data_IF_405183086066
#
_entry.id   IF_405183086066
#
_cell.length_a   1.000
_cell.length_b   1.000
_cell.length_c   1.000
_cell.angle_alpha   90.00
_cell.angle_beta   90.00
_cell.angle_gamma   90.00
#
_symmetry.space_group_name_H-M   'P 1'
#
loop_
_entity.id
_entity.type
_entity.pdbx_description
1 polymer ?
#
# COMPACT_ATOMS: atom_id res chain seq x y z
N UNK A 1 -32.59 52.85 11.63
CA UNK A 1 -31.63 52.74 11.21
C UNK A 1 -30.99 53.29 10.20
N UNK A 2 -29.58 53.42 10.04
CA UNK A 2 -28.44 54.29 8.72
C UNK A 2 -28.69 53.15 7.61
N UNK A 3 -28.41 53.26 6.57
CA UNK A 3 -28.22 52.71 5.24
C UNK A 3 -26.92 51.72 5.80
N UNK A 4 -26.19 52.17 6.58
CA UNK A 4 -24.36 52.28 6.96
C UNK A 4 -24.70 51.08 7.78
N UNK A 5 -25.54 50.47 9.08
CA UNK A 5 -26.03 49.95 9.74
C UNK A 5 -26.71 48.32 9.02
N UNK A 6 -27.54 48.39 8.44
CA UNK A 6 -28.23 47.59 7.90
C UNK A 6 -27.41 46.64 6.65
N UNK A 7 -26.07 47.74 6.36
CA UNK A 7 -25.32 47.28 5.10
C UNK A 7 -24.26 46.46 6.33
N UNK A 8 -23.83 46.83 7.48
CA UNK A 8 -22.87 45.62 8.05
C UNK A 8 -23.70 44.56 8.79
N UNK A 9 -24.93 45.05 9.19
CA UNK A 9 -25.46 43.49 9.75
C UNK A 9 -25.40 42.52 8.38
N UNK A 10 -25.96 42.98 7.37
CA UNK A 10 -25.55 41.99 6.23
C UNK A 10 -24.84 41.26 6.05
N UNK A 11 -23.55 41.80 5.77
CA UNK A 11 -22.19 41.83 5.26
C UNK A 11 -21.96 40.43 6.36
N UNK A 12 -22.09 41.04 8.09
CA UNK A 12 -21.79 40.05 9.09
C UNK A 12 -22.47 38.41 9.24
N UNK A 13 -23.77 38.98 8.74
CA UNK A 13 -24.96 37.71 7.98
C UNK A 13 -24.38 36.63 7.11
N UNK A 14 -23.90 37.05 5.76
CA UNK A 14 -22.96 36.77 4.95
C UNK A 14 -21.85 35.74 5.81
N UNK A 15 -20.90 36.51 5.99
CA UNK A 15 -19.77 35.92 6.78
C UNK A 15 -19.93 34.59 7.42
N UNK A 16 -21.08 34.61 7.98
CA UNK A 16 -21.96 33.64 9.10
C UNK A 16 -22.60 32.93 8.41
N UNK A 17 -23.22 33.20 7.81
CA UNK A 17 -23.74 31.44 6.66
C UNK A 17 -22.44 31.22 5.55
N UNK A 18 -21.56 31.92 5.02
CA UNK A 18 -20.43 31.40 4.56
C UNK A 18 -19.57 30.32 5.37
N UNK A 19 -18.95 30.87 6.47
CA UNK A 19 -18.49 29.88 7.50
C UNK A 19 -19.68 28.73 7.98
N UNK A 20 -20.46 28.45 8.23
CA UNK A 20 -21.47 27.18 8.12
C UNK A 20 -21.68 26.78 6.93
N UNK A 21 -21.72 26.94 5.75
CA UNK A 21 -21.78 26.40 4.41
C UNK A 21 -20.46 25.75 4.71
N UNK A 22 -19.13 26.45 5.04
CA UNK A 22 -17.85 25.62 4.61
C UNK A 22 -17.68 24.46 5.53
N UNK A 23 -18.37 24.96 7.02
CA UNK A 23 -18.18 23.59 8.49
C UNK A 23 -18.95 22.70 7.40
N UNK A 24 -20.28 22.58 6.92
CA UNK A 24 -21.43 21.56 6.35
C UNK A 24 -20.34 20.69 5.82
N UNK A 25 -19.88 21.28 4.23
CA UNK A 25 -19.01 21.04 2.94
C UNK A 25 -17.81 20.08 3.81
N UNK A 26 -17.62 20.73 4.86
CA UNK A 26 -16.00 20.06 5.68
C UNK A 26 -16.85 18.68 6.08
N UNK A 27 -17.73 18.48 7.22
CA UNK A 27 -18.32 17.79 7.62
C UNK A 27 -19.12 16.56 6.59
N UNK A 28 -19.54 16.71 5.25
CA UNK A 28 -19.76 15.92 4.37
C UNK A 28 -18.79 15.07 3.73
N UNK A 29 -17.25 16.14 3.87
CA UNK A 29 -16.57 15.31 2.99
C UNK A 29 -16.06 14.24 4.15
N UNK A 30 -15.97 15.06 5.85
CA UNK A 30 -15.45 13.51 6.38
C UNK A 30 -16.26 12.45 6.30
N UNK A 31 -17.72 12.55 6.16
CA UNK A 31 -18.44 11.48 6.34
C UNK A 31 -18.58 10.41 5.23
N UNK A 32 -17.95 11.45 3.73
CA UNK A 32 -17.85 10.65 2.76
C UNK A 32 -16.57 9.63 2.78
N UNK A 33 -15.74 9.97 3.44
CA UNK A 33 -14.38 9.58 4.05
C UNK A 33 -14.73 8.40 4.85
N UNK A 34 -15.03 8.27 5.52
CA UNK A 34 -15.78 6.93 6.61
C UNK A 34 -16.34 6.44 5.86
N UNK A 35 -17.18 6.59 4.77
CA UNK A 35 -18.39 5.72 4.03
C UNK A 35 -17.30 4.94 3.47
N UNK A 36 -16.47 5.45 2.26
CA UNK A 36 -14.90 4.88 1.78
C UNK A 36 -14.42 4.26 2.52
N UNK A 37 -14.14 4.23 3.92
CA UNK A 37 -12.65 3.34 4.19
C UNK A 37 -13.60 2.05 5.12
N UNK A 38 -14.92 2.33 5.27
CA UNK A 38 -15.79 1.09 5.57
C UNK A 38 -15.82 0.47 4.50
N UNK A 39 -16.33 0.85 3.19
CA UNK A 39 -16.36 0.09 1.84
C UNK A 39 -15.06 -0.68 1.69
N UNK A 40 -14.38 0.09 1.57
CA UNK A 40 -12.75 -0.56 1.43
C UNK A 40 -12.41 -1.55 2.52
N UNK A 41 -12.48 -1.54 3.90
CA UNK A 41 -12.29 -2.61 4.86
C UNK A 41 -13.72 -3.64 4.44
N UNK A 42 -14.56 -3.97 3.84
CA UNK A 42 -15.19 -4.86 3.65
C UNK A 42 -14.90 -5.26 2.64
N UNK A 43 -14.49 -4.90 0.96
CA UNK A 43 -14.13 -5.61 0.19
C UNK A 43 -12.18 -5.79 0.70
N UNK A 44 -11.56 -5.28 1.84
CA UNK A 44 -10.61 -6.00 2.02
C UNK A 44 -10.86 -7.92 2.58
N UNK A 45 -11.69 -7.54 3.13
CA UNK A 45 -11.95 -8.76 4.34
C UNK A 45 -12.36 -10.09 2.78
N UNK A 46 -13.19 -9.55 2.01
CA UNK A 46 -13.65 -10.57 1.10
C UNK A 46 -12.54 -10.71 0.09
N UNK A 47 -11.22 -10.09 -0.22
CA UNK A 47 -10.37 -10.45 -0.46
C UNK A 47 -9.20 -10.78 0.06
N UNK A 48 -9.54 -11.71 1.77
CA UNK A 48 -8.51 -12.24 2.01
C UNK A 48 -7.41 -13.77 1.18
N UNK A 49 -8.46 -14.03 0.90
CA UNK A 49 -8.55 -15.35 -0.19
C UNK A 49 -7.59 -15.24 -1.01
N UNK A 50 -7.90 -13.74 -2.15
CA UNK A 50 -7.18 -13.58 -3.42
C UNK A 50 -5.58 -12.88 -2.61
N UNK A 51 -5.77 -12.55 -1.45
CA UNK A 51 -4.24 -11.56 -1.05
C UNK A 51 -3.46 -12.98 -0.31
N UNK A 52 -4.01 -13.90 0.00
CA UNK A 52 -3.34 -15.44 0.32
C UNK A 52 -2.58 -16.06 -1.34
N UNK A 53 -3.67 -16.08 -2.22
CA UNK A 53 -3.19 -16.51 -3.45
C UNK A 53 -1.93 -15.81 -3.82
N UNK A 54 -1.90 -14.47 -3.90
CA UNK A 54 -0.87 -13.25 -4.30
C UNK A 54 0.18 -13.76 -3.30
N UNK A 55 0.22 -13.40 -2.20
CA UNK A 55 1.45 -14.20 -1.57
C UNK A 55 1.93 -15.69 -1.42
N UNK A 56 1.02 -16.45 -1.45
CA UNK A 56 1.71 -17.94 -1.61
C UNK A 56 2.38 -18.04 -3.30
N UNK A 57 1.94 -17.57 -4.30
CA UNK A 57 2.70 -17.32 -5.61
C UNK A 57 3.86 -16.12 -5.56
N UNK A 58 3.96 -15.15 -4.92
CA UNK A 58 5.05 -14.63 -4.45
C UNK A 58 6.45 -14.66 -4.19
N UNK A 59 6.30 -15.96 -2.98
CA UNK A 59 7.21 -16.45 -2.68
C UNK A 59 7.44 -17.33 -3.40
N UNK A 60 9.05 -17.83 -2.70
CA UNK A 60 9.45 -19.36 -3.17
C UNK A 60 8.34 -20.37 -2.31
N UNK A 61 8.42 -21.81 -3.17
CA UNK A 61 7.87 -23.09 -3.02
C UNK A 61 7.79 -23.40 -1.58
N UNK A 62 9.06 -23.30 -1.02
CA UNK A 62 9.94 -23.64 0.42
C UNK A 62 9.76 -22.23 1.70
N UNK A 63 9.30 -21.59 0.96
CA UNK A 63 8.88 -20.45 2.23
C UNK A 63 8.31 -20.60 3.13
N UNK A 64 8.24 -20.50 4.34
CA UNK A 64 7.40 -20.26 5.45
C UNK A 64 6.01 -19.41 5.13
N UNK A 65 5.04 -20.09 5.17
CA UNK A 65 3.83 -19.61 4.92
C UNK A 65 2.82 -19.29 6.33
N UNK A 66 1.96 -18.26 6.29
CA UNK A 66 1.59 -17.85 7.70
C UNK A 66 0.21 -16.80 7.67
N UNK A 67 -0.42 -16.67 6.05
CA UNK A 67 -1.24 -15.41 6.00
C UNK A 67 -2.40 -16.33 5.94
N UNK A 68 -2.58 -17.61 5.69
CA UNK A 68 -3.84 -18.45 5.96
C UNK A 68 -3.48 -19.88 6.60
N UNK A 69 -4.67 -20.35 7.14
CA UNK A 69 -4.73 -21.17 7.95
C UNK A 69 -4.20 -22.59 7.04
N UNK A 70 -3.80 -23.51 7.76
CA UNK A 70 -2.89 -24.68 7.37
C UNK A 70 -3.95 -25.01 5.71
N UNK A 71 -5.52 -25.38 6.10
CA UNK A 71 -6.53 -26.31 4.98
C UNK A 71 -6.32 -25.07 4.24
N UNK A 72 -6.58 -23.33 3.98
CA UNK A 72 -6.44 -22.89 3.28
C UNK A 72 -5.37 -23.39 2.11
N UNK A 73 -3.53 -23.58 2.66
CA UNK A 73 -2.55 -23.87 2.30
C UNK A 73 -2.58 -24.85 1.25
N UNK A 74 -3.26 -26.24 2.01
CA UNK A 74 -3.60 -27.17 1.43
C UNK A 74 -4.22 -26.74 0.09
N UNK A 75 -5.27 -26.35 0.31
CA UNK A 75 -6.91 -25.94 -0.93
C UNK A 75 -5.66 -25.58 -2.23
N UNK A 76 -4.51 -24.51 -1.68
CA UNK A 76 -3.53 -23.57 -2.68
C UNK A 76 -2.69 -24.56 -3.39
N UNK A 77 -2.09 -25.61 -2.78
CA UNK A 77 -1.09 -26.36 -3.14
C UNK A 77 -2.15 -27.76 -4.04
N UNK A 78 -2.89 -27.98 -3.42
CA UNK A 78 -4.11 -28.73 -4.42
C UNK A 78 -4.06 -28.36 -5.63
N UNK A 79 -4.48 -26.92 -5.82
CA UNK A 79 -5.01 -25.83 -7.06
C UNK A 79 -3.57 -26.31 -8.08
N UNK A 80 -3.01 -25.23 -6.95
CA UNK A 80 -1.33 -25.48 -7.96
C UNK A 80 -1.06 -27.08 -8.58
N UNK A 81 -1.17 -28.13 -8.06
CA UNK A 81 -1.20 -29.59 -8.36
C UNK A 81 -2.01 -30.18 -9.60
N UNK A 82 -3.52 -29.60 -9.40
CA UNK A 82 -4.22 -29.95 -10.14
C UNK A 82 -4.69 -28.89 -11.43
N UNK A 83 -3.93 -27.68 -12.10
CA UNK A 83 -3.89 -26.85 -12.54
C UNK A 83 -3.56 -27.29 -13.85
N UNK A 84 -3.96 -27.94 -15.31
CA UNK A 84 -3.61 -27.83 -16.19
C UNK A 84 -3.30 -26.67 -17.06
N UNK A 85 -2.32 -26.15 -17.83
CA UNK A 85 -1.73 -25.10 -18.15
C UNK A 85 -2.99 -24.50 -18.61
N UNK A 86 -4.13 -24.93 -18.76
CA UNK A 86 -5.42 -23.70 -19.42
C UNK A 86 -6.03 -23.68 -18.34
N UNK A 87 -6.34 -24.28 -16.90
CA UNK A 87 -7.41 -23.59 -15.85
C UNK A 87 -6.48 -23.18 -15.02
N UNK A 88 -4.80 -23.17 -14.83
CA UNK A 88 -4.13 -23.02 -13.67
C UNK A 88 -4.35 -21.33 -13.93
N UNK A 89 -4.45 -20.33 -15.19
CA UNK A 89 -4.54 -19.06 -15.00
C UNK A 89 -5.97 -18.57 -14.68
N UNK A 90 -6.80 -18.72 -14.88
CA UNK A 90 -8.19 -18.47 -14.42
C UNK A 90 -7.83 -17.51 -13.21
N UNK A 91 -7.75 -18.49 -11.92
CA UNK A 91 -7.68 -18.03 -10.32
C UNK A 91 -6.59 -17.37 -10.13
N UNK A 92 -5.65 -17.34 -10.21
CA UNK A 92 -4.19 -16.89 -10.08
C UNK A 92 -4.21 -15.18 -10.47
N UNK A 93 -4.69 -15.35 -11.96
CA UNK A 93 -5.03 -13.77 -12.78
C UNK A 93 -6.18 -13.14 -12.11
N UNK A 94 -7.05 -14.21 -11.54
CA UNK A 94 -8.39 -13.15 -10.40
C UNK A 94 -8.10 -12.75 -9.80
N UNK A 95 -6.97 -13.16 -8.81
CA UNK A 95 -6.82 -12.82 -7.66
C UNK A 95 -6.09 -11.51 -7.54
N UNK A 96 -5.01 -11.56 -8.67
CA UNK A 96 -4.06 -10.37 -8.69
C UNK A 96 -5.10 -9.20 -9.34
N UNK A 97 -5.74 -9.53 -10.52
CA UNK A 97 -6.77 -8.37 -10.71
C UNK A 97 -7.66 -7.71 -9.66
N UNK A 98 -8.25 -8.57 -8.83
CA UNK A 98 -8.98 -7.74 -7.55
C UNK A 98 -8.46 -7.71 -6.48
N UNK A 99 -7.16 -7.97 -6.20
CA UNK A 99 -6.72 -7.26 -5.13
C UNK A 99 -5.84 -5.94 -6.01
N UNK A 100 -4.99 -6.26 -6.76
CA UNK A 100 -4.67 -5.11 -7.57
C UNK A 100 -5.59 -4.04 -8.06
N UNK A 101 -6.70 -3.98 -8.42
CA UNK A 101 -7.93 -3.75 -8.69
C UNK A 101 -8.21 -2.62 -7.60
N UNK A 102 -8.07 -2.88 -6.25
CA UNK A 102 -8.70 -2.34 -5.26
C UNK A 102 -7.60 -1.18 -4.63
N UNK A 103 -6.51 -1.74 -4.31
CA UNK A 103 -5.74 -0.94 -3.76
C UNK A 103 -5.15 0.28 -5.29
N UNK A 104 -5.23 -0.77 -6.72
CA UNK A 104 -5.54 0.90 -7.04
C UNK A 104 -6.27 1.70 -7.33
N UNK A 105 -7.48 1.85 -7.17
CA UNK A 105 -8.60 2.20 -7.21
C UNK A 105 -8.61 3.16 -5.76
N UNK A 106 -8.26 2.44 -5.09
CA UNK A 106 -8.04 2.85 -3.51
C UNK A 106 -6.82 4.32 -3.34
N UNK A 107 -5.35 3.74 -4.22
CA UNK A 107 -4.25 4.63 -4.18
C UNK A 107 -4.92 6.36 -5.00
N UNK A 108 -5.56 5.91 -6.56
CA UNK A 108 -6.06 6.88 -7.07
C UNK A 108 -7.04 7.86 -6.34
N UNK A 109 -7.83 7.15 -5.62
CA UNK A 109 -8.49 8.36 -4.39
C UNK A 109 -7.66 8.93 -3.75
N UNK A 110 -6.71 8.36 -2.89
CA UNK A 110 -5.38 9.16 -2.30
C UNK A 110 -4.52 10.27 -3.24
N UNK A 111 -4.05 9.76 -4.50
CA UNK A 111 -3.95 10.79 -5.00
C UNK A 111 -4.65 12.10 -5.53
N UNK A 112 -5.92 11.77 -5.57
CA UNK A 112 -6.96 12.55 -6.44
C UNK A 112 -7.26 13.40 -4.97
N UNK A 113 -6.71 12.84 -3.47
CA UNK A 113 -7.40 13.79 -2.49
C UNK A 113 -8.54 13.13 -1.72
N UNK A 114 -9.04 12.59 -2.22
CA UNK A 114 -10.78 11.96 -1.58
C UNK A 114 -10.48 11.51 -0.02
N UNK A 115 -9.59 10.65 -0.09
CA UNK A 115 -9.17 9.82 1.44
C UNK A 115 -7.61 10.08 1.82
N UNK A 116 -7.72 10.01 2.98
CA UNK A 116 -5.80 10.58 3.09
C UNK A 116 -5.69 8.89 3.66
N UNK A 117 -3.91 9.29 3.27
CA UNK A 117 -3.26 7.68 3.63
C UNK A 117 -3.15 7.07 5.41
N UNK A 118 -3.74 8.04 6.26
CA UNK A 118 -3.93 8.12 7.79
C UNK A 118 -5.36 6.98 7.89
N UNK A 119 -5.80 7.59 6.81
CA UNK A 119 -7.61 6.43 6.78
C UNK A 119 -7.50 5.51 6.48
N UNK A 120 -6.73 5.38 5.84
CA UNK A 120 -6.97 3.94 4.87
C UNK A 120 -5.42 2.67 5.37
N UNK A 121 -4.46 3.01 6.16
CA UNK A 121 -3.78 2.33 6.58
C UNK A 121 -4.34 1.30 7.66
N UNK A 122 -5.21 1.71 8.52
CA UNK A 122 -5.94 0.88 9.23
C UNK A 122 -6.92 -0.11 8.95
N UNK A 123 -6.89 0.14 7.36
CA UNK A 123 -8.24 -0.85 6.49
C UNK A 123 -6.86 -2.06 6.28
N UNK A 124 -5.52 -1.94 6.52
CA UNK A 124 -4.46 -3.12 6.10
C UNK A 124 -4.26 -3.29 6.98
N UNK A 125 -3.23 -2.71 8.16
CA UNK A 125 -3.04 -2.97 9.32
C UNK A 125 -1.05 -2.80 8.86
N UNK A 126 -0.35 -3.69 9.68
CA UNK A 126 0.69 -4.58 9.67
C UNK A 126 0.70 -5.69 8.55
N UNK A 127 -0.50 -6.56 8.55
CA UNK A 127 -0.62 -7.52 7.65
C UNK A 127 0.08 -7.26 6.45
N UNK A 128 -0.52 -6.46 5.86
CA UNK A 128 -0.11 -6.08 3.99
C UNK A 128 1.12 -5.61 3.76
N UNK A 129 1.69 -5.05 4.76
CA UNK A 129 3.38 -4.88 4.73
C UNK A 129 4.43 -5.72 5.26
N UNK A 130 4.15 -6.73 6.37
CA UNK A 130 4.65 -7.65 6.09
C UNK A 130 4.82 -8.75 5.15
N UNK A 131 3.78 -8.78 4.90
CA UNK A 131 3.24 -9.82 3.60
C UNK A 131 3.75 -9.09 2.08
N UNK A 132 4.33 -7.67 1.98
CA UNK A 132 4.39 -6.96 1.26
C UNK A 132 5.28 -7.44 0.12
N UNK A 133 6.66 -7.73 0.63
CA UNK A 133 8.07 -8.50 -0.03
C UNK A 133 7.50 -9.33 -1.43
N UNK A 134 6.53 -10.84 -1.04
CA UNK A 134 6.03 -10.99 -2.04
C UNK A 134 5.25 -10.67 -2.86
N UNK A 135 4.43 -9.61 -2.66
CA UNK A 135 3.51 -8.81 -3.64
C UNK A 135 4.43 -8.15 -4.47
N UNK A 136 5.72 -7.26 -3.91
CA UNK A 136 6.30 -6.40 -4.61
C UNK A 136 7.03 -6.94 -5.70
N UNK A 137 7.36 -8.41 -5.07
CA UNK A 137 8.13 -9.18 -6.68
C UNK A 137 7.59 -9.62 -7.62
N UNK A 138 5.92 -9.76 -7.18
CA UNK A 138 5.12 -9.65 -8.66
C UNK A 138 5.58 -8.35 -9.23
N UNK A 139 4.89 -7.35 -8.84
CA UNK A 139 5.19 -6.13 -9.19
C UNK A 139 6.06 -5.43 -9.86
N UNK A 140 7.15 -5.78 -9.12
CA UNK A 140 8.43 -5.25 -9.79
C UNK A 140 8.83 -6.58 -11.14
N UNK A 141 8.27 -7.07 -11.41
CA UNK A 141 8.57 -8.14 -12.33
C UNK A 141 10.16 -9.33 -11.95
N UNK A 142 10.15 -9.08 -11.19
CA UNK A 142 12.04 -9.57 -10.48
C UNK A 142 11.61 -10.87 -9.94
N UNK A 143 11.31 -12.03 -10.28
CA UNK A 143 10.87 -13.00 -9.74
C UNK A 143 12.12 -14.28 -9.91
N UNK A 144 12.86 -13.50 -11.05
CA UNK A 144 13.78 -14.65 -11.31
C UNK A 144 14.66 -15.05 -10.28
N UNK A 145 15.33 -14.34 -8.70
CA UNK A 145 15.48 -14.32 -7.64
C UNK A 145 14.52 -15.56 -6.87
N UNK A 146 13.63 -15.76 -6.95
CA UNK A 146 13.02 -17.19 -6.45
C UNK A 146 13.04 -18.53 -7.69
N UNK A 147 13.48 -18.05 -8.38
CA UNK A 147 14.70 -19.50 -9.60
C UNK A 147 15.47 -19.89 -9.11
N UNK A 148 15.79 -19.69 -7.47
CA UNK A 148 16.92 -20.74 -7.15
C UNK A 148 16.63 -22.21 -6.51
N UNK A 149 17.62 -22.63 -7.83
CA UNK A 149 16.78 -24.06 -7.87
C UNK A 149 17.98 -24.90 -7.66
N UNK A 150 17.75 -26.44 -7.14
CA UNK A 150 19.14 -26.73 -6.91
C UNK A 150 20.00 -27.19 -8.29
N UNK A 151 21.30 -27.89 -7.84
CA UNK A 151 21.95 -28.44 -9.43
C UNK A 151 20.90 -29.61 -10.36
N UNK A 152 19.89 -29.70 -9.80
CA UNK A 152 18.78 -31.09 -10.24
C UNK A 152 17.88 -30.06 -11.23
N UNK A 153 18.01 -28.45 -11.56
CA UNK A 153 16.95 -27.64 -11.67
C UNK A 153 15.38 -27.81 -11.18
N UNK A 154 14.54 -27.18 -11.41
CA UNK A 154 13.26 -27.24 -10.73
C UNK A 154 12.07 -28.68 -10.62
N UNK A 155 11.69 -28.52 -9.33
CA UNK A 155 10.52 -29.69 -8.92
C UNK A 155 9.59 -29.21 -9.99
N UNK A 156 8.64 -30.17 -10.20
CA UNK A 156 7.84 -29.62 -11.19
C UNK A 156 6.83 -28.95 -10.45
N UNK A 157 6.63 -28.69 -8.84
CA UNK A 157 5.70 -28.10 -8.52
C UNK A 157 6.37 -26.32 -8.11
N UNK A 158 7.33 -26.36 -7.99
CA UNK A 158 8.32 -25.10 -8.60
C UNK A 158 7.81 -24.85 -10.30
N UNK A 159 8.56 -25.35 -11.30
CA UNK A 159 7.71 -25.28 -12.12
C UNK A 159 6.54 -24.37 -12.42
N UNK A 160 5.35 -25.46 -12.02
CA UNK A 160 4.30 -24.78 -11.59
C UNK A 160 3.83 -23.36 -11.31
N UNK A 161 4.45 -23.08 -9.97
CA UNK A 161 4.49 -21.62 -9.47
C UNK A 161 5.44 -20.89 -10.36
N UNK A 162 6.27 -20.93 -11.07
CA UNK A 162 6.87 -20.30 -11.50
C UNK A 162 6.21 -19.83 -12.98
N UNK A 163 4.96 -20.46 -13.40
CA UNK A 163 4.50 -20.37 -14.57
C UNK A 163 2.98 -19.59 -14.42
N UNK A 164 2.62 -19.64 -13.00
CA UNK A 164 1.52 -18.89 -12.63
C UNK A 164 1.94 -17.90 -12.39
N UNK A 165 3.44 -17.47 -11.77
CA UNK A 165 3.91 -16.00 -11.38
C UNK A 165 4.52 -15.29 -12.62
N UNK A 166 4.83 -15.94 -13.87
CA UNK A 166 5.12 -15.41 -14.83
C UNK A 166 3.37 -14.68 -15.32
N UNK A 167 2.07 -15.57 -15.49
CA UNK A 167 1.24 -15.16 -16.05
C UNK A 167 0.62 -13.95 -14.96
N UNK A 168 0.38 -13.72 -13.79
CA UNK A 168 0.45 -12.60 -12.81
C UNK A 168 1.05 -11.45 -13.27
N UNK A 169 2.71 -11.98 -13.34
CA UNK A 169 3.34 -10.96 -14.45
C UNK A 169 3.09 -10.49 -15.37
N UNK A 170 2.69 -10.92 -16.14
CA UNK A 170 2.07 -10.68 -17.87
C UNK A 170 1.38 -9.68 -17.73
N UNK A 171 0.55 -10.27 -16.72
CA UNK A 171 -1.32 -9.53 -16.26
C UNK A 171 -0.64 -7.86 -15.83
N UNK A 172 0.42 -7.58 -15.06
CA UNK A 172 0.66 -7.00 -14.93
C UNK A 172 1.53 -5.62 -14.84
N UNK A 173 2.38 -6.46 -16.19
CA UNK A 173 2.97 -5.67 -16.96
C UNK A 173 2.44 -5.14 -17.90
N UNK A 174 1.13 -5.85 -18.19
CA UNK A 174 0.00 -5.24 -19.67
C UNK A 174 -0.59 -4.33 -19.15
N UNK A 175 -1.09 -3.98 -17.70
CA UNK A 175 -1.61 -3.38 -16.86
C UNK A 175 -0.96 -2.41 -16.12
N UNK A 176 0.15 -1.91 -16.63
CA UNK A 176 1.13 -0.96 -15.88
C UNK A 176 0.70 0.70 -15.00
N UNK A 177 -0.15 0.87 -15.43
CA UNK A 177 -1.00 1.72 -15.08
C UNK A 177 -1.73 1.49 -13.55
N UNK A 178 -2.39 -0.04 -13.81
CA UNK A 178 -2.82 -0.87 -12.14
C UNK A 178 -1.76 -0.90 -10.69
N UNK A 179 -0.69 -1.63 -11.69
CA UNK A 179 1.22 -1.98 -11.04
C UNK A 179 1.60 -0.45 -10.31
N UNK A 180 2.04 0.42 -11.09
CA UNK A 180 2.58 1.36 -10.62
C UNK A 180 1.45 2.43 -9.50
N UNK A 181 -0.02 2.04 -9.40
CA UNK A 181 -0.50 2.40 -8.15
C UNK A 181 -0.76 1.76 -7.10
N UNK A 182 -0.49 0.70 -7.70
CA UNK A 182 0.17 -0.52 -6.08
C UNK A 182 1.35 -0.20 -5.59
N UNK A 183 1.88 -0.47 -6.60
CA UNK A 183 3.76 0.56 -5.84
C UNK A 183 3.59 1.51 -5.00
N UNK A 184 2.89 2.66 -5.63
CA UNK A 184 2.69 4.11 -4.83
C UNK A 184 1.94 3.53 -3.31
N UNK A 185 1.03 2.83 -3.89
CA UNK A 185 0.14 2.44 -2.42
C UNK A 185 0.55 2.06 -1.38
N UNK A 186 1.80 0.79 -1.77
CA UNK A 186 2.76 0.14 -0.63
C UNK A 186 3.05 1.37 -0.21
N UNK A 187 4.36 1.88 -1.19
CA UNK A 187 5.23 3.23 -0.53
C UNK A 187 4.25 3.81 0.87
N UNK A 188 3.33 4.48 0.79
CA UNK A 188 2.36 5.04 1.22
C UNK A 188 1.98 4.56 2.51
N UNK A 189 1.98 3.55 2.44
CA UNK A 189 1.76 2.69 3.12
C UNK A 189 2.91 2.42 4.22
N UNK A 190 3.95 2.05 3.70
CA UNK A 190 5.09 2.29 4.36
C UNK A 190 5.54 3.32 5.21
N UNK A 191 5.39 4.11 4.40
CA UNK A 191 5.35 5.90 5.35
C UNK A 191 4.63 5.63 6.56
N UNK A 192 3.50 5.66 6.27
CA UNK A 192 2.57 6.17 7.53
C UNK A 192 2.73 4.46 8.38
N UNK A 193 3.15 3.67 8.46
CA UNK A 193 3.70 2.92 9.27
C UNK A 193 4.69 2.86 10.34
N UNK A 194 5.81 3.53 9.02
CA UNK A 194 7.14 4.10 9.85
C UNK A 194 6.85 5.71 10.15
N UNK A 195 5.64 6.14 9.99
CA UNK A 195 5.29 7.84 10.55
C UNK A 195 4.64 7.32 12.20
N UNK A 196 3.93 6.03 12.19
CA UNK A 196 3.69 5.36 13.52
C UNK A 196 4.59 4.38 14.19
N UNK A 197 6.01 4.36 13.69
CA UNK A 197 6.39 3.54 14.67
C UNK A 197 5.56 1.65 14.81
N UNK A 198 4.99 1.21 14.07
CA UNK A 198 4.26 0.30 13.85
C UNK A 198 4.41 -0.82 13.10
N UNK A 199 5.82 -0.79 13.12
CA UNK A 199 6.53 -1.90 12.71
C UNK A 199 7.86 -2.36 13.41
N UNK A 200 8.30 -3.33 13.55
CA UNK A 200 9.72 -3.70 13.84
C UNK A 200 10.73 -3.13 13.32
N UNK A 201 11.65 -2.39 14.60
CA UNK A 201 12.96 -1.82 14.08
C UNK A 201 14.03 -2.03 12.78
N UNK A 202 13.81 -3.79 13.07
CA UNK A 202 14.78 -4.21 12.08
C UNK A 202 13.51 -3.64 10.83
N UNK A 203 12.75 -4.31 10.74
CA UNK A 203 11.39 -4.18 9.08
C UNK A 203 11.98 -2.32 8.86
N UNK A 204 11.84 -1.50 10.04
CA UNK A 204 11.84 -0.33 9.64
C UNK A 204 13.58 0.29 9.05
N UNK A 205 14.12 -0.32 9.56
CA UNK A 205 15.51 -0.37 9.20
C UNK A 205 16.36 -0.68 7.31
N UNK A 206 15.53 -2.09 7.87
CA UNK A 206 15.73 -2.87 6.50
C UNK A 206 15.09 -1.49 4.64
N UNK A 207 13.84 -1.65 5.73
CA UNK A 207 13.10 -0.43 4.63
C UNK A 207 13.49 0.68 4.01
N UNK A 208 14.13 1.45 5.21
CA UNK A 208 15.17 2.58 4.61
C UNK A 208 16.22 2.63 4.41
N UNK A 209 17.17 1.54 4.43
CA UNK A 209 17.96 1.36 3.48
C UNK A 209 17.83 0.69 2.14
N UNK A 210 16.67 0.27 1.56
CA UNK A 210 16.52 0.05 0.97
C UNK A 210 16.00 1.31 -0.35
N UNK A 211 15.51 2.57 0.57
CA UNK A 211 15.47 3.07 -0.28
C UNK A 211 16.45 4.38 0.01
N UNK A 212 17.27 4.10 -0.08
CA UNK A 212 18.64 4.83 0.07
C UNK A 212 19.15 5.54 -1.61
N UNK A 213 18.61 3.78 -2.34
CA UNK A 213 18.62 3.61 -3.78
C UNK A 213 17.30 4.16 -4.20
N UNK A 214 15.90 3.10 -3.92
CA UNK A 214 15.20 3.76 -4.66
C UNK A 214 14.11 4.89 -4.14
N UNK A 215 14.13 5.19 -3.40
CA UNK A 215 13.54 6.37 -2.47
C UNK A 215 12.91 7.17 -3.36
N UNK A 216 14.13 8.28 -4.29
CA UNK A 216 13.71 9.21 -5.47
C UNK A 216 13.29 8.50 -6.10
N UNK A 217 13.01 7.09 -6.48
CA UNK A 217 12.41 6.50 -8.01
C UNK A 217 10.94 6.83 -7.78
N UNK A 218 10.60 6.58 -6.03
CA UNK A 218 9.23 5.97 -5.51
C UNK A 218 8.39 7.69 -5.35
N UNK A 219 9.05 8.57 -5.05
CA UNK A 219 8.54 10.04 -5.36
C UNK A 219 8.28 10.41 -6.57
N UNK A 220 9.53 9.97 -7.55
CA UNK A 220 8.90 10.48 -8.90
C UNK A 220 7.37 9.88 -9.51
N UNK A 221 7.66 8.66 -9.13
CA UNK A 221 6.33 7.76 -9.56
C UNK A 221 5.14 8.29 -9.10
N UNK A 222 5.24 8.36 -8.19
CA UNK A 222 3.84 9.47 -7.06
C UNK A 222 3.47 10.83 -7.53
N UNK A 223 4.36 11.18 -7.76
CA UNK A 223 4.22 12.71 -8.88
C UNK A 223 4.07 12.84 -9.96
N UNK A 224 4.76 11.84 -11.27
CA UNK A 224 4.00 11.81 -12.53
C UNK A 224 2.85 11.22 -12.56
N UNK A 225 2.20 10.05 -11.33
CA UNK A 225 0.67 9.59 -11.08
C UNK A 225 -0.08 10.64 -11.13
N UNK A 226 0.22 11.10 -9.64
CA UNK A 226 -0.66 12.53 -9.23
C UNK A 226 -0.78 13.28 -9.89
N UNK A 227 -0.14 13.74 -11.11
CA UNK A 227 -0.42 14.87 -12.17
C UNK A 227 -0.58 13.81 -12.80
N UNK A 228 -0.80 12.82 -13.56
CA UNK A 228 -1.69 12.01 -14.63
C UNK A 228 -2.97 12.25 -13.94
N UNK A 229 -3.82 11.94 -12.55
CA UNK A 229 -5.05 11.74 -12.40
C UNK A 229 -5.57 13.26 -12.34
N UNK A 230 -5.22 13.96 -11.67
CA UNK A 230 -5.60 15.41 -11.69
C UNK A 230 -4.63 16.41 -11.74
N UNK A 231 -3.82 15.99 -13.12
CA UNK A 231 -3.41 17.42 -14.01
C UNK A 231 -2.67 18.16 -13.15
N UNK A 232 -2.25 19.66 -13.68
CA UNK A 232 -1.85 20.76 -12.86
C UNK A 232 -2.48 21.12 -11.02
N UNK A 233 -3.85 21.18 -11.14
CA UNK A 233 -4.56 21.45 -9.67
C UNK A 233 -3.97 20.22 -8.57
N UNK A 234 -3.45 18.99 -9.18
CA UNK A 234 -2.72 18.13 -7.90
C UNK A 234 -1.24 18.31 -7.46
N UNK A 235 -0.67 19.18 -8.31
CA UNK A 235 1.11 20.03 -7.87
C UNK A 235 1.25 19.64 -6.35
N UNK A 236 0.56 21.04 -5.95
CA UNK A 236 0.82 20.89 -4.41
C UNK A 236 0.71 19.45 -3.16
N UNK A 237 -0.54 18.61 -3.77
CA UNK A 237 -0.77 17.69 -3.31
C UNK A 237 0.44 16.74 -3.77
N UNK A 238 1.01 16.44 -4.81
CA UNK A 238 1.78 14.98 -4.99
C UNK A 238 3.10 15.57 -4.39
N UNK A 239 3.72 17.37 -4.29
CA UNK A 239 4.48 17.39 -3.28
C UNK A 239 4.68 17.15 -2.29
N UNK A 240 2.98 17.26 -1.12
CA UNK A 240 2.87 16.41 -0.07
C UNK A 240 2.91 15.69 0.28
N UNK A 241 2.44 14.22 -0.94
CA UNK A 241 2.20 13.18 -0.96
C UNK A 241 3.89 12.27 -0.80
N UNK A 242 4.72 13.20 -1.43
CA UNK A 242 6.32 12.65 -1.93
C UNK A 242 7.01 13.21 -0.88
N UNK A 243 6.70 14.18 0.00
CA UNK A 243 7.10 14.53 1.17
C UNK A 243 7.22 13.86 2.19
N UNK A 244 5.53 12.97 2.22
CA UNK A 244 5.10 11.76 3.22
C UNK A 244 6.06 10.74 2.84
N UNK A 245 6.42 10.21 1.99
CA UNK A 245 6.70 8.67 1.71
C UNK A 245 8.35 9.14 2.40
N UNK A 246 9.30 10.61 2.32
CA UNK A 246 10.42 10.75 3.36
C UNK A 246 10.10 9.81 4.70
N UNK A 247 9.09 9.43 5.27
CA UNK A 247 8.66 8.72 6.92
C UNK A 247 9.21 7.65 7.00
N UNK A 248 9.53 6.72 5.26
CA UNK A 248 9.92 5.54 5.78
C UNK A 248 11.46 5.66 4.91
N UNK A 249 11.96 6.79 4.89
CA UNK A 249 13.46 6.82 4.70
C UNK A 249 14.39 7.28 5.74
N UNK A 250 15.74 7.28 5.40
CA UNK A 250 16.68 7.87 6.77
C UNK A 250 16.59 9.57 6.38
N UNK A 251 16.40 9.83 7.94
CA UNK A 251 16.46 11.47 7.98
C UNK A 251 17.59 12.37 7.54
N UNK A 252 17.58 13.00 6.59
CA UNK A 252 19.15 13.18 5.88
C UNK A 252 19.37 14.65 6.56
N UNK A 253 18.48 15.47 7.13
CA UNK A 253 18.79 16.79 7.55
C UNK A 253 17.81 16.72 8.89
N UNK A 254 18.29 17.42 10.22
CA UNK A 254 17.47 18.13 11.05
C UNK A 254 15.61 18.45 10.27
N UNK A 255 14.78 19.03 10.85
CA UNK A 255 13.88 19.46 10.15
C UNK A 255 13.05 18.74 9.20
N UNK A 256 13.61 17.70 8.47
CA UNK A 256 12.91 17.08 7.11
C UNK A 256 12.38 15.28 8.11
N UNK A 257 11.60 14.92 7.32
CA UNK A 257 10.97 13.94 7.68
C UNK A 257 12.18 12.74 7.56
N UNK A 258 11.38 11.49 8.20
CA UNK A 258 12.31 10.30 8.03
C UNK A 258 13.10 9.94 9.71
N UNK A 259 13.22 8.26 9.29
CA UNK A 259 13.81 7.63 10.49
C UNK A 259 14.84 8.36 11.21
N UNK A 260 15.56 8.21 12.16
CA UNK A 260 16.62 8.72 12.88
C UNK A 260 17.17 7.23 13.62
N UNK A 261 18.40 7.04 12.70
CA UNK A 261 18.93 6.08 13.87
C UNK A 261 19.19 5.93 15.31
N UNK A 262 19.53 6.93 16.15
CA UNK A 262 19.66 6.90 17.33
C UNK A 262 17.68 6.55 17.57
N UNK A 263 16.98 7.33 17.50
CA UNK A 263 15.24 6.40 17.69
C UNK A 263 15.03 5.21 17.66
N UNK A 264 15.77 4.45 16.48
CA UNK A 264 15.55 3.56 16.12
C UNK A 264 15.99 2.49 16.81
N UNK A 265 17.56 2.85 17.55
CA UNK A 265 17.87 2.44 18.69
C UNK A 265 17.44 2.29 19.91
N UNK A 266 16.73 3.41 20.47
CA UNK A 266 15.91 3.06 21.60
C UNK A 266 14.52 2.31 21.31
N UNK A 267 14.06 2.62 20.29
CA UNK A 267 12.82 1.43 19.98
C UNK A 267 13.08 -0.16 20.02
N UNK A 268 14.44 -0.12 19.20
CA UNK A 268 14.85 -2.15 19.52
C UNK A 268 14.55 -2.42 20.85
N UNK A 269 15.63 -1.15 21.76
CA UNK A 269 15.89 -1.35 23.38
C UNK A 269 14.56 -1.58 24.07
N UNK A 270 13.56 -0.71 23.55
CA UNK A 270 12.11 -0.66 24.19
C UNK A 270 11.42 -1.99 24.02
N UNK A 271 11.69 -2.48 22.76
CA UNK A 271 10.73 -3.55 22.09
C UNK A 271 11.93 -5.07 22.51
N UNK A 272 13.31 -5.18 22.55
CA UNK A 272 13.67 -6.54 23.16
C UNK A 272 13.51 -6.15 25.02
N UNK A 273 13.05 -5.13 25.27
CA UNK A 273 12.85 -5.32 27.09
C UNK A 273 11.46 -6.14 27.25
N UNK A 274 10.51 -5.53 26.60
CA UNK A 274 9.30 -5.85 26.56
C UNK A 274 9.19 -7.42 26.55
N UNK A 275 10.04 -7.83 25.12
CA UNK A 275 10.28 -9.36 24.80
C UNK A 275 10.57 -10.48 25.86
N UNK A 276 11.63 -9.67 26.64
CA UNK A 276 12.21 -10.48 27.69
C UNK A 276 11.67 -10.20 28.97
N UNK A 277 10.79 -9.43 29.36
CA UNK A 277 10.33 -9.06 29.99
C UNK A 277 8.58 -9.81 30.33
N UNK A 278 8.27 -10.36 29.42
CA UNK A 278 6.93 -11.04 29.60
C UNK A 278 7.19 -12.55 29.66
#
# INVERSE_FOLDING_TARGET
>A
MQDAELTALATVLLVVVGAAQVKILSGQRQQQRLDWAELYRRRWIELRGDWATIVFLGRRVTDYYQIAHHETLQELRNATRTSSTEVASSWAQASVRNVCGMLSDLCSRVLQGHIKVQEIYPIFGTELLRQGAPFRTLLDGRSDYLKCYGTAGPTEEEARHDNLRSEMTTWLVCHDGIRRRCLIMIDLLWAEAARLEDLPPYDLKTAANAKLTTGHLNRARLRVEALRLGGWGAWRRSLRLAKYLRYAEWRRFPWSRGLRKKRMKKLDDEWTKRYINT
#
